data_IF_596664956701
#
_entry.id   IF_596664956701
#
_cell.length_a   1.000
_cell.length_b   1.000
_cell.length_c   1.000
_cell.angle_alpha   90.00
_cell.angle_beta   90.00
_cell.angle_gamma   90.00
#
_symmetry.space_group_name_H-M   'P 1'
#
loop_
_entity.id
_entity.type
_entity.pdbx_description
1 polymer ?
#
# COMPACT_ATOMS: atom_id res chain seq x y z
N UNK A 1 -2.65 11.86 -5.30
CA UNK A 1 -2.84 10.85 -3.94
C UNK A 1 -1.98 9.64 -4.09
N UNK A 2 -2.30 8.89 -2.69
CA UNK A 2 -1.01 7.46 -2.97
C UNK A 2 -1.33 6.54 -3.63
N UNK A 3 -0.57 5.97 -4.30
CA UNK A 3 -0.97 4.78 -5.56
C UNK A 3 -0.28 3.59 -5.29
N UNK A 4 -0.75 2.49 -5.30
CA UNK A 4 0.43 1.19 -4.05
C UNK A 4 0.50 0.30 -5.52
N UNK A 5 1.16 -0.99 -6.03
CA UNK A 5 1.04 -1.97 -6.39
C UNK A 5 2.45 -2.95 -5.71
N UNK A 6 2.49 -4.18 -6.30
CA UNK A 6 3.99 -4.42 -5.95
C UNK A 6 5.38 -4.40 -6.06
N UNK A 7 5.24 -3.24 -6.68
CA UNK A 7 6.49 -2.72 -7.20
C UNK A 7 6.83 -1.35 -5.84
N UNK A 8 5.82 -1.09 -5.00
CA UNK A 8 5.91 -0.34 -3.74
C UNK A 8 7.30 -0.76 -3.07
N UNK A 9 7.76 0.81 -2.63
CA UNK A 9 9.16 0.55 -1.71
C UNK A 9 9.05 -0.09 -0.65
N UNK A 10 9.49 -0.73 0.04
CA UNK A 10 9.52 -1.37 1.44
C UNK A 10 9.22 -0.20 2.74
N UNK A 11 10.07 0.87 2.03
CA UNK A 11 9.75 1.66 3.44
C UNK A 11 8.19 2.76 3.54
N UNK A 12 7.47 2.46 2.39
CA UNK A 12 5.94 2.93 2.29
C UNK A 12 5.11 1.76 3.50
N UNK A 13 4.02 2.32 4.17
CA UNK A 13 3.35 1.44 4.98
C UNK A 13 2.21 0.66 4.33
N UNK A 14 1.84 0.37 3.30
CA UNK A 14 1.20 -0.91 2.51
C UNK A 14 2.19 -1.69 2.45
N UNK A 15 3.54 -1.74 1.47
CA UNK A 15 4.07 -2.43 1.48
C UNK A 15 4.94 -2.86 2.56
N UNK A 16 5.31 -2.16 3.68
CA UNK A 16 5.47 -2.61 4.76
C UNK A 16 4.63 -3.73 6.21
N UNK A 17 3.59 -3.43 5.79
CA UNK A 17 2.05 -4.00 6.16
C UNK A 17 2.60 -5.99 5.42
N UNK A 18 2.13 -5.96 4.15
CA UNK A 18 1.81 -6.43 3.45
C UNK A 18 3.17 -7.99 3.40
N UNK A 19 4.27 -7.38 2.93
CA UNK A 19 5.51 -7.97 3.20
C UNK A 19 6.02 -8.33 4.58
N UNK A 20 5.45 -7.92 5.56
CA UNK A 20 6.07 -8.38 6.98
C UNK A 20 4.68 -9.26 6.94
N UNK A 21 3.28 -9.27 7.14
CA UNK A 21 2.49 -10.45 7.00
C UNK A 21 2.65 -11.57 6.19
N UNK A 22 3.32 -11.14 5.26
CA UNK A 22 3.67 -12.58 4.20
C UNK A 22 4.68 -13.58 5.17
N UNK A 23 5.77 -12.44 5.96
CA UNK A 23 6.66 -13.33 6.44
C UNK A 23 6.54 -13.68 7.37
N UNK A 24 5.81 -13.32 8.58
CA UNK A 24 5.20 -13.43 9.68
C UNK A 24 4.41 -15.38 9.24
N UNK A 25 3.34 -15.26 8.19
CA UNK A 25 2.79 -16.34 7.88
C UNK A 25 3.83 -17.45 7.34
N UNK A 26 5.07 -17.21 6.64
CA UNK A 26 5.91 -17.93 6.39
C UNK A 26 7.20 -18.35 7.50
N UNK A 27 7.06 -17.64 8.57
CA UNK A 27 8.04 -17.95 9.91
C UNK A 27 9.08 -17.07 10.10
N UNK A 28 9.21 -16.35 8.80
CA UNK A 28 10.41 -15.85 8.71
C UNK A 28 10.60 -14.19 8.94
N UNK A 29 9.21 -13.79 10.43
CA UNK A 29 9.48 -12.82 11.52
C UNK A 29 8.68 -12.87 12.22
N UNK A 30 9.06 -12.49 13.69
CA UNK A 30 7.47 -12.61 14.53
C UNK A 30 6.45 -11.60 14.53
N UNK A 31 6.98 -10.32 14.46
CA UNK A 31 6.27 -9.18 15.18
C UNK A 31 6.75 -8.39 13.59
N UNK A 32 5.59 -7.23 13.62
CA UNK A 32 5.46 -5.73 13.21
C UNK A 32 4.83 -5.04 13.92
N UNK A 33 6.41 -3.78 13.92
CA UNK A 33 6.38 -2.84 14.34
C UNK A 33 5.41 -1.36 13.44
N UNK A 34 4.75 -0.90 14.18
CA UNK A 34 4.24 0.36 13.57
C UNK A 34 3.95 1.48 13.79
N UNK A 35 3.75 2.64 13.27
CA UNK A 35 3.48 4.07 14.14
C UNK A 35 2.11 4.25 14.26
N UNK A 36 1.49 5.10 13.85
CA UNK A 36 -0.27 5.70 13.92
C UNK A 36 -0.76 4.62 13.12
N UNK A 37 -1.86 3.88 13.53
CA UNK A 37 -2.77 2.78 12.98
C UNK A 37 -4.01 3.65 12.67
N UNK A 38 -4.44 4.70 13.21
CA UNK A 38 -5.27 4.95 13.02
C UNK A 38 -5.29 6.32 12.14
N UNK A 39 -4.50 6.55 11.30
CA UNK A 39 -4.32 7.40 10.58
C UNK A 39 -5.23 6.81 9.26
N UNK A 40 -6.02 7.47 7.98
CA UNK A 40 -7.11 7.77 6.96
C UNK A 40 -6.06 8.24 5.69
N UNK A 41 -6.18 6.94 5.11
CA UNK A 41 -5.75 7.49 3.49
C UNK A 41 -6.58 6.51 2.52
N UNK A 42 -6.54 7.73 1.57
CA UNK A 42 -6.99 7.14 0.14
C UNK A 42 -6.17 6.54 -0.48
N UNK A 43 -5.43 5.15 -0.91
CA UNK A 43 -4.67 4.44 -1.33
C UNK A 43 -5.86 3.76 -2.71
N UNK A 44 -5.10 4.12 -4.01
CA UNK A 44 -5.51 3.71 -5.17
C UNK A 44 -4.46 2.69 -5.97
N UNK A 45 -4.35 2.16 -7.09
CA UNK A 45 -3.20 1.24 -7.29
C UNK A 45 -2.60 2.07 -8.29
N UNK A 46 -1.16 1.85 -8.98
CA UNK A 46 -0.43 2.40 -9.80
C UNK A 46 -0.83 2.96 -10.90
N UNK A 47 -1.72 1.06 -11.45
CA UNK A 47 -1.98 1.43 -12.82
C UNK A 47 -2.93 2.06 -13.14
N UNK A 48 -4.09 2.41 -12.05
CA UNK A 48 -5.20 3.39 -12.17
C UNK A 48 -4.45 5.40 -12.59
N UNK A 49 -3.72 5.03 -11.87
CA UNK A 49 -3.02 6.44 -11.89
C UNK A 49 -2.41 6.53 -13.01
N UNK A 50 -1.44 5.67 -13.46
CA UNK A 50 -0.95 5.42 -14.79
C UNK A 50 -1.86 5.81 -16.34
N UNK A 51 -2.89 5.46 -15.69
CA UNK A 51 -4.15 5.64 -16.61
C UNK A 51 -4.74 7.02 -16.97
N UNK A 52 -4.64 7.89 -15.57
CA UNK A 52 -4.62 9.18 -15.17
C UNK A 52 -4.39 10.00 -16.03
N UNK A 53 -2.74 9.66 -15.86
CA UNK A 53 -1.53 10.58 -16.11
C UNK A 53 -1.72 10.43 -18.32
N UNK A 54 -2.10 9.10 -18.50
CA UNK A 54 -2.07 9.21 -20.02
C UNK A 54 -3.38 10.14 -20.63
N UNK A 55 -4.44 10.17 -19.63
CA UNK A 55 -5.86 10.56 -20.53
C UNK A 55 -4.85 12.65 -20.42
N UNK A 56 -4.81 12.92 -19.13
CA UNK A 56 -4.25 14.44 -18.83
C UNK A 56 -3.49 14.45 -19.86
N UNK A 57 -2.02 13.84 -20.15
CA UNK A 57 -1.07 14.43 -20.88
C UNK A 57 -1.85 14.20 -22.31
N UNK A 58 -3.07 13.78 -22.68
CA UNK A 58 -3.33 13.66 -24.33
C UNK A 58 -5.09 14.86 -24.32
N UNK A 59 -5.13 15.11 -23.36
CA UNK A 59 -5.86 16.04 -23.19
C UNK A 59 -5.69 17.46 -23.95
N UNK A 60 -6.67 18.20 -24.68
CA UNK A 60 -6.76 19.28 -25.23
C UNK A 60 -6.18 20.31 -24.56
N UNK A 61 -6.87 20.34 -23.81
CA UNK A 61 -6.59 21.57 -22.95
C UNK A 61 -5.64 21.23 -21.34
N UNK A 62 -4.97 22.00 -21.16
CA UNK A 62 -3.60 22.12 -19.94
C UNK A 62 -4.92 22.66 -18.56
N UNK A 63 -4.75 21.50 -17.72
CA UNK A 63 -5.64 21.86 -16.49
C UNK A 63 -5.33 21.02 -15.73
N UNK A 64 -5.61 21.12 -14.16
CA UNK A 64 -4.77 20.63 -13.05
C UNK A 64 -6.39 19.67 -12.58
N UNK A 65 -5.64 18.25 -12.51
CA UNK A 65 -6.54 17.15 -12.15
C UNK A 65 -6.24 16.41 -10.78
N UNK A 66 -6.95 16.19 -9.53
CA UNK A 66 -6.59 15.18 -8.91
C UNK A 66 -7.14 14.12 -8.50
N UNK A 67 -6.15 13.07 -8.52
CA UNK A 67 -6.54 11.93 -9.37
C UNK A 67 -6.16 10.61 -7.81
N UNK A 68 -7.24 10.41 -7.28
CA UNK A 68 -7.66 9.51 -5.89
C UNK A 68 -8.97 8.15 -6.23
N UNK A 69 -9.03 7.48 -5.36
CA UNK A 69 -10.34 6.46 -5.12
C UNK A 69 -11.47 7.42 -4.82
N UNK A 70 -11.44 8.56 -3.71
CA UNK A 70 -12.22 8.62 -2.95
C UNK A 70 -12.86 8.26 -1.71
N UNK A 71 -11.84 6.64 -1.23
CA UNK A 71 -12.28 6.29 -0.83
C UNK A 71 -10.83 5.63 0.22
N UNK A 72 -11.22 6.04 1.77
CA UNK A 72 -10.01 5.96 2.72
C UNK A 72 -10.30 4.72 3.29
N UNK A 73 -8.90 3.96 3.89
CA UNK A 73 -9.17 3.21 4.83
C UNK A 73 -7.65 3.38 5.79
N UNK A 74 -7.75 3.47 6.87
CA UNK A 74 -7.05 3.13 8.43
C UNK A 74 -6.03 1.83 7.96
N UNK A 75 -4.86 2.67 8.19
CA UNK A 75 -3.73 1.78 8.57
C UNK A 75 -4.19 -0.06 9.80
N UNK A 76 -5.06 0.23 10.65
CA UNK A 76 -5.55 -0.67 11.32
C UNK A 76 -6.55 -1.18 10.70
N UNK A 77 -7.61 -1.07 9.72
CA UNK A 77 -8.31 -1.94 8.33
C UNK A 77 -7.55 -2.48 7.19
N UNK A 78 -6.19 -1.93 7.32
CA UNK A 78 -5.76 -2.55 6.80
C UNK A 78 -4.34 -3.64 6.65
N UNK A 79 -4.55 -3.62 8.13
CA UNK A 79 -3.48 -5.08 8.91
C UNK A 79 -5.07 -5.71 8.83
N UNK A 80 -6.10 -5.40 9.56
CA UNK A 80 -7.11 -6.49 9.48
C UNK A 80 -7.37 -7.21 7.99
N UNK A 81 -7.34 -6.58 7.47
CA UNK A 81 -7.51 -7.10 5.93
C UNK A 81 -6.56 -8.16 5.45
N UNK A 82 -5.40 -7.37 5.57
CA UNK A 82 -3.72 -8.30 4.66
C UNK A 82 -3.84 -9.09 5.41
N UNK A 83 -3.98 -9.36 6.76
CA UNK A 83 -3.64 -10.65 7.62
C UNK A 83 -4.54 -11.77 7.61
N UNK A 84 -5.78 -11.20 7.69
CA UNK A 84 -6.98 -11.77 7.48
C UNK A 84 -6.77 -12.45 6.10
N UNK A 85 -6.55 -12.19 5.11
CA UNK A 85 -6.10 -12.92 4.43
C UNK A 85 -5.00 -14.34 4.06
N UNK A 86 -4.25 -14.22 4.98
CA UNK A 86 -3.02 -15.08 5.37
C UNK A 86 -3.79 -16.05 6.73
N UNK A 87 -5.04 -16.26 7.25
CA UNK A 87 -5.93 -16.59 8.12
C UNK A 87 -4.85 -16.17 9.84
N UNK A 88 -4.44 -15.13 9.77
CA UNK A 88 -3.83 -13.95 11.02
C UNK A 88 -4.68 -13.14 11.29
N UNK A 89 -4.69 -13.25 12.82
CA UNK A 89 -5.27 -11.71 13.83
C UNK A 89 -4.21 -11.40 13.65
N UNK A 90 -3.96 -9.85 13.54
CA UNK A 90 -3.02 -9.32 13.14
C UNK A 90 -2.82 -8.38 14.62
N UNK A 91 -3.75 -8.77 15.78
CA UNK A 91 -3.51 -8.01 17.27
C UNK A 91 -2.31 -8.72 18.03
N UNK A 92 -2.32 -10.05 17.08
CA UNK A 92 -1.31 -10.99 17.85
C UNK A 92 0.47 -10.72 17.49
N UNK A 93 0.31 -10.18 16.24
CA UNK A 93 1.49 -9.98 15.67
C UNK A 93 2.27 -8.07 15.05
N UNK A 94 0.98 -7.21 15.47
CA UNK A 94 1.16 -6.06 15.08
C UNK A 94 1.23 -5.08 16.76
N UNK A 95 2.34 -4.40 16.81
CA UNK A 95 2.63 -3.65 18.07
C UNK A 95 2.50 -2.30 17.44
N UNK A 96 1.78 -0.98 18.32
CA UNK A 96 2.77 0.38 18.52
C UNK A 96 3.77 0.86 18.84
N UNK A 97 5.08 0.97 18.13
CA UNK A 97 5.71 1.53 18.63
C UNK A 97 6.10 3.56 18.15
N UNK A 98 6.09 3.91 19.42
CA UNK A 98 5.72 5.85 19.43
C UNK A 98 7.30 6.15 18.79
N UNK A 99 8.61 5.39 18.55
CA UNK A 99 9.13 5.94 17.20
C UNK A 99 9.05 6.34 16.13
N UNK A 100 7.84 5.73 15.68
CA UNK A 100 7.33 5.73 14.34
C UNK A 100 6.61 6.63 14.17
N UNK A 101 6.10 7.24 15.53
CA UNK A 101 5.04 8.31 15.50
C UNK A 101 5.78 9.71 14.34
N UNK A 102 4.77 10.04 13.92
CA UNK A 102 5.35 11.17 13.38
C UNK A 102 4.81 12.76 14.32
N UNK A 103 5.70 13.68 14.06
CA UNK A 103 5.75 14.93 15.09
C UNK A 103 4.16 15.50 14.48
N UNK A 104 4.13 15.19 12.78
CA UNK A 104 2.52 16.21 12.55
C UNK A 104 2.03 14.85 11.32
N UNK A 105 1.02 14.72 11.49
CA UNK A 105 0.39 13.73 10.86
C UNK A 105 -1.03 13.93 10.77
N UNK A 106 -1.60 14.36 9.18
CA UNK A 106 -2.92 14.24 9.19
C UNK A 106 -3.52 13.19 9.08
N UNK A 107 -5.05 12.83 9.99
CA UNK A 107 -5.58 12.16 10.50
C UNK A 107 -6.21 11.79 9.36
N UNK A 108 -6.63 12.16 8.19
CA UNK A 108 -7.68 12.08 7.69
C UNK A 108 -6.86 12.84 5.61
N UNK A 109 -6.70 11.98 5.29
CA UNK A 109 -6.72 12.39 3.76
C UNK A 109 -7.19 11.73 2.77
N UNK A 110 -8.53 12.70 1.99
CA UNK A 110 -9.56 11.49 1.19
C UNK A 110 -9.11 12.86 -0.08
N UNK A 111 -8.87 12.65 -1.02
CA UNK A 111 -9.37 13.21 -2.44
C UNK A 111 -10.65 13.04 -2.88
N UNK A 112 -10.84 14.38 -3.78
CA UNK A 112 -11.92 14.32 -4.24
C UNK A 112 -11.47 14.46 -5.95
N UNK A 113 -11.71 13.24 -6.83
CA UNK A 113 -11.99 13.04 -8.23
C UNK A 113 -12.77 13.27 -9.32
N UNK A 114 -13.55 13.58 -8.77
CA UNK A 114 -15.24 14.26 -9.51
C UNK A 114 -14.85 15.26 -10.62
N UNK A 115 -13.73 16.02 -10.84
CA UNK A 115 -12.97 16.75 -11.92
C UNK A 115 -12.48 15.53 -13.18
N UNK A 116 -11.65 15.28 -12.48
CA UNK A 116 -10.55 14.29 -13.47
C UNK A 116 -12.31 12.84 -14.05
N UNK A 117 -12.96 12.54 -13.53
CA UNK A 117 -14.57 11.53 -13.65
C UNK A 117 -14.90 11.96 -14.79
N UNK A 118 -15.59 13.43 -14.72
CA UNK A 118 -16.31 14.10 -15.31
C UNK A 118 -15.52 14.85 -16.96
N UNK A 119 -14.83 15.39 -16.93
CA UNK A 119 -13.86 15.53 -17.71
C UNK A 119 -13.10 14.71 -18.39
N UNK A 120 -12.50 13.58 -17.99
CA UNK A 120 -11.56 12.58 -18.75
C UNK A 120 -12.59 10.97 -19.00
N UNK A 121 -13.30 10.80 -18.36
CA UNK A 121 -14.22 9.47 -17.88
C UNK A 121 -13.55 9.01 -17.18
N UNK A 122 -11.93 9.12 -16.53
CA UNK A 122 -11.60 8.27 -15.66
C UNK A 122 -12.33 7.75 -14.42
N UNK A 123 -11.87 6.52 -14.42
CA UNK A 123 -12.39 5.82 -13.35
C UNK A 123 -11.20 4.77 -12.44
N UNK A 124 -11.18 4.16 -11.28
CA UNK A 124 -10.52 3.57 -10.85
C UNK A 124 -10.84 2.46 -11.29
N UNK A 125 -9.97 1.18 -11.22
CA UNK A 125 -10.53 -0.15 -12.03
C UNK A 125 -10.12 -1.21 -10.45
N UNK A 126 -9.06 -0.84 -9.65
CA UNK A 126 -9.11 -1.59 -8.59
C UNK A 126 -9.37 -1.14 -7.57
N UNK A 127 -10.10 -1.77 -6.59
CA UNK A 127 -10.49 -1.93 -4.98
C UNK A 127 -9.37 -1.81 -4.31
N UNK A 128 -9.35 -1.48 -2.93
CA UNK A 128 -8.55 -1.66 -1.66
C UNK A 128 -8.13 -2.67 -1.72
N UNK A 129 -9.56 -3.61 -1.65
CA UNK A 129 -9.46 -5.42 -1.63
C UNK A 129 -8.34 -5.83 -2.45
N UNK A 130 -8.60 -5.73 -3.60
CA UNK A 130 -8.22 -6.14 -4.99
C UNK A 130 -6.83 -5.93 -4.98
N UNK A 131 -6.54 -4.86 -4.56
CA UNK A 131 -5.09 -3.68 -4.69
C UNK A 131 -3.94 -5.07 -3.57
N UNK A 132 -4.62 -4.95 -2.02
CA UNK A 132 -4.02 -5.77 -1.21
C UNK A 132 -4.07 -6.78 -1.36
N UNK A 133 -4.34 -7.89 -2.47
CA UNK A 133 -4.61 -8.87 -2.36
C UNK A 133 -3.86 -9.45 -3.47
N UNK A 134 -3.61 -8.38 -4.24
CA UNK A 134 -2.32 -8.41 -5.38
C UNK A 134 -0.82 -8.34 -4.57
N UNK A 135 -1.62 -7.69 -4.20
CA UNK A 135 0.04 -7.56 -3.06
C UNK A 135 0.63 -8.30 -1.90
N UNK A 136 -0.41 -8.91 -1.99
CA UNK A 136 -0.19 -10.38 -0.92
C UNK A 136 0.23 -11.24 -1.75
N UNK A 137 -0.47 -11.38 -2.40
CA UNK A 137 -0.52 -12.95 -3.48
C UNK A 137 1.22 -12.72 -4.29
N UNK A 138 1.29 -11.44 -4.73
CA UNK A 138 3.23 -11.37 -5.24
C UNK A 138 4.08 -12.02 -4.45
N UNK A 139 4.02 -11.22 -2.85
CA UNK A 139 4.47 -11.34 -1.82
C UNK A 139 4.89 -13.23 -1.35
N UNK A 140 3.79 -13.64 -1.17
CA UNK A 140 3.43 -14.95 -1.21
C UNK A 140 4.67 -15.87 -2.36
N UNK A 141 4.37 -15.79 -3.17
CA UNK A 141 4.84 -16.48 -4.52
C UNK A 141 6.85 -15.80 -4.69
N UNK A 142 6.89 -14.57 -4.59
CA UNK A 142 8.47 -14.09 -4.24
C UNK A 142 9.05 -14.83 -2.88
N UNK A 143 8.32 -14.74 -1.73
CA UNK A 143 9.11 -15.32 -0.17
C UNK A 143 9.10 -16.98 -0.63
N UNK A 144 7.99 -17.04 -0.29
CA UNK A 144 7.54 -18.86 -1.15
C UNK A 144 8.23 -19.34 -1.87
N UNK A 145 8.62 -18.51 -2.74
CA UNK A 145 9.80 -19.47 -3.96
C UNK A 145 11.06 -19.35 -3.46
N UNK A 146 11.52 -18.55 -2.81
CA UNK A 146 12.81 -18.48 -2.19
C UNK A 146 13.24 -19.25 -0.79
N UNK A 147 12.25 -20.06 -0.30
CA UNK A 147 12.55 -20.68 0.74
C UNK A 147 13.38 -22.52 -0.23
N UNK A 148 13.73 -22.04 -1.27
CA UNK A 148 14.55 -23.11 -1.94
C UNK A 148 16.11 -22.58 -2.59
N UNK A 149 16.25 -21.49 -2.02
CA UNK A 149 17.63 -21.07 -2.45
C UNK A 149 17.80 -20.26 -1.40
N UNK A 150 18.68 -20.75 -0.51
CA UNK A 150 19.04 -19.35 1.07
C UNK A 150 21.12 -19.21 0.32
N UNK A 151 20.42 -17.76 -0.68
CA UNK A 151 21.74 -16.85 -0.34
C UNK A 151 21.49 -15.64 -0.36
N UNK A 152 22.31 -14.69 0.86
CA UNK A 152 21.54 -13.67 1.28
C UNK A 152 21.61 -12.41 -0.16
N UNK A 153 19.95 -11.93 -0.76
CA UNK A 153 19.63 -10.94 -0.94
C UNK A 153 19.69 -9.23 -0.07
N UNK A 154 21.02 -8.72 0.14
CA UNK A 154 20.96 -7.77 0.55
C UNK A 154 20.18 -6.81 -0.08
N UNK A 155 18.61 -5.84 0.68
CA UNK A 155 18.40 -5.27 -0.21
C UNK A 155 18.78 -3.76 -0.07
N UNK A 156 19.29 -3.35 -1.78
CA UNK A 156 20.24 -2.35 -1.84
C UNK A 156 19.68 -1.18 -1.78
N UNK A 157 18.49 -0.70 -1.28
CA UNK A 157 18.20 0.62 -0.11
C UNK A 157 18.44 0.93 0.95
N UNK A 158 18.43 -0.10 1.68
CA UNK A 158 18.77 0.01 3.42
C UNK A 158 20.74 0.31 3.69
N UNK A 159 20.81 0.72 2.73
CA UNK A 159 22.59 1.57 3.08
C UNK A 159 22.82 2.75 2.43
N UNK A 160 21.23 3.90 3.28
CA UNK A 160 21.81 4.96 3.14
C UNK A 160 21.08 5.90 4.21
N UNK A 161 21.77 5.40 5.40
CA UNK A 161 21.93 6.63 6.60
C UNK A 161 21.96 5.72 8.11
#
# INVERSE_FOLDING_TARGET
>A
FNHESPRRGSNFVTNKVVKAAVKIKLGLQDKLELGNMDAYRDWGHSYDYVRAMHLIVNHTEADDFVVSTGVTHSVREMCDYVFGLLDLDYKDYVTQNPKFLRAEELKYLKGDSTKIRETLGWEPTYTFETMMKEMTDHWLQDLGSTSYNSSEEVDPYLQTR
#
